data_IF_208136231339
#
_entry.id   IF_208136231339
#
_cell.length_a   1.000
_cell.length_b   1.000
_cell.length_c   1.000
_cell.angle_alpha   90.00
_cell.angle_beta   90.00
_cell.angle_gamma   90.00
#
_symmetry.space_group_name_H-M   'P 1'
#
loop_
_entity.id
_entity.type
_entity.pdbx_description
1 polymer ?
#
# COMPACT_ATOMS: atom_id res chain seq x y z
N UNK A 1 -15.84 15.62 -25.93
CA UNK A 1 -15.78 16.85 -26.11
C UNK A 1 -17.10 17.53 -25.98
N UNK A 2 -17.24 18.59 -25.18
CA UNK A 2 -18.19 19.48 -24.95
C UNK A 2 -18.86 19.94 -26.03
N UNK A 3 -20.27 19.72 -26.15
CA UNK A 3 -20.68 20.24 -27.35
C UNK A 3 -21.02 21.97 -27.57
N UNK A 4 -20.67 22.39 -26.58
CA UNK A 4 -21.02 24.16 -26.20
C UNK A 4 -19.64 24.48 -26.46
N UNK A 5 -18.19 24.04 -26.49
CA UNK A 5 -17.07 24.51 -26.68
C UNK A 5 -16.79 24.73 -28.13
N UNK A 6 -17.45 23.73 -29.27
CA UNK A 6 -17.53 23.28 -30.32
C UNK A 6 -18.28 24.67 -31.33
N UNK A 7 -19.20 24.61 -30.80
CA UNK A 7 -20.37 25.96 -30.92
C UNK A 7 -19.93 27.77 -31.05
N UNK A 8 -19.14 27.37 -29.78
CA UNK A 8 -18.18 28.62 -29.84
C UNK A 8 -17.07 29.02 -30.34
N UNK A 9 -16.83 28.10 -31.24
CA UNK A 9 -15.52 27.68 -31.97
C UNK A 9 -15.93 28.43 -33.47
N UNK A 10 -17.13 27.86 -33.74
CA UNK A 10 -17.93 28.25 -35.19
C UNK A 10 -18.37 29.28 -34.99
N UNK A 11 -18.15 30.07 -34.22
CA UNK A 11 -19.36 31.40 -33.96
C UNK A 11 -17.91 32.58 -33.92
N UNK A 12 -16.82 32.52 -33.82
CA UNK A 12 -15.45 33.24 -33.96
C UNK A 12 -14.99 33.19 -35.28
N UNK A 13 -15.27 31.82 -35.94
CA UNK A 13 -14.55 31.46 -37.46
C UNK A 13 -15.51 32.19 -38.10
N UNK A 14 -17.06 32.03 -37.69
CA UNK A 14 -17.71 33.24 -38.62
C UNK A 14 -17.93 34.65 -38.67
N UNK A 15 -17.28 34.88 -37.35
CA UNK A 15 -17.19 36.58 -37.05
C UNK A 15 -15.71 37.21 -38.05
N UNK A 16 -14.98 36.21 -37.41
CA UNK A 16 -13.58 36.14 -38.47
C UNK A 16 -14.09 36.44 -39.76
N UNK A 17 -14.17 35.10 -41.03
CA UNK A 17 -14.94 35.65 -41.95
C UNK A 17 -15.79 36.63 -42.22
N UNK A 18 -16.71 37.67 -41.13
CA UNK A 18 -17.38 38.52 -41.30
C UNK A 18 -16.58 39.94 -41.71
N UNK A 19 -15.60 40.07 -40.32
CA UNK A 19 -14.88 41.21 -40.70
C UNK A 19 -13.34 40.83 -41.92
N UNK A 20 -12.75 39.72 -42.73
CA UNK A 20 -12.33 39.87 -43.48
C UNK A 20 -13.35 40.00 -44.77
N UNK A 21 -14.59 39.46 -44.82
CA UNK A 21 -15.29 40.06 -46.08
C UNK A 21 -15.62 41.57 -45.75
N UNK A 22 -15.97 42.23 -44.21
CA UNK A 22 -15.94 43.72 -44.53
C UNK A 22 -14.89 44.71 -44.80
N UNK A 23 -13.60 44.02 -44.78
CA UNK A 23 -12.76 44.58 -45.20
C UNK A 23 -12.46 44.43 -46.88
N UNK A 24 -12.59 43.23 -46.93
CA UNK A 24 -12.86 43.06 -48.83
C UNK A 24 -14.05 44.69 -49.48
N UNK A 25 -15.05 44.42 -49.00
CA UNK A 25 -16.21 45.49 -49.02
C UNK A 25 -15.98 46.79 -48.88
N UNK A 26 -15.10 47.09 -47.80
CA UNK A 26 -14.32 48.20 -47.84
C UNK A 26 -13.34 49.13 -49.01
N UNK A 27 -12.47 47.79 -48.98
CA UNK A 27 -11.68 48.25 -49.94
C UNK A 27 -11.86 48.75 -51.77
N UNK A 28 -12.49 47.90 -51.95
CA UNK A 28 -13.44 47.45 -52.99
C UNK A 28 -14.72 49.16 -53.32
N UNK A 29 -15.05 49.59 -52.13
CA UNK A 29 -15.89 50.55 -52.04
C UNK A 29 -15.10 52.17 -51.95
N UNK A 30 -13.61 52.12 -51.42
CA UNK A 30 -13.07 53.24 -51.75
C UNK A 30 -12.55 53.40 -52.72
N UNK A 31 -12.22 51.48 -53.67
CA UNK A 31 -11.49 52.28 -55.19
C UNK A 31 -12.65 52.18 -56.04
N UNK A 32 -13.82 52.06 -55.94
CA UNK A 32 -15.16 52.71 -56.97
C UNK A 32 -15.28 54.02 -56.64
N UNK A 33 -15.17 53.80 -55.37
CA UNK A 33 -15.40 55.77 -55.20
C UNK A 33 -13.72 56.48 -55.78
N UNK A 34 -13.42 56.45 -55.69
CA UNK A 34 -11.89 57.39 -56.23
C UNK A 34 -12.45 57.21 -57.95
N UNK A 35 -12.61 55.79 -58.24
CA UNK A 35 -12.70 56.15 -60.01
C UNK A 35 -13.87 57.13 -60.24
N UNK A 36 -15.27 57.10 -59.52
CA UNK A 36 -16.50 57.62 -59.62
C UNK A 36 -15.79 59.52 -59.42
N UNK A 37 -15.08 59.43 -58.63
CA UNK A 37 -14.93 61.20 -58.49
C UNK A 37 -13.97 61.60 -59.17
N UNK A 38 -12.91 61.02 -59.45
CA UNK A 38 -11.66 61.21 -60.06
C UNK A 38 -11.63 61.11 -61.79
N UNK A 39 -12.44 59.77 -62.01
CA UNK A 39 -13.10 59.95 -64.06
C UNK A 39 -11.84 59.54 -64.43
N UNK A 40 -10.81 59.33 -63.58
CA UNK A 40 -9.67 58.66 -64.18
C UNK A 40 -9.41 56.97 -65.01
N UNK A 41 -10.20 57.13 -66.03
CA UNK A 41 -10.24 55.26 -66.90
C UNK A 41 -9.23 55.12 -68.13
N UNK A 42 -8.20 55.89 -68.02
CA UNK A 42 -6.90 55.77 -68.48
C UNK A 42 -5.91 55.85 -68.03
N UNK A 43 -5.15 54.94 -67.91
CA UNK A 43 -3.51 54.87 -67.17
C UNK A 43 -2.79 56.07 -67.51
N UNK A 44 -2.07 56.97 -66.39
CA UNK A 44 -1.28 58.43 -66.33
C UNK A 44 0.28 58.01 -66.76
N UNK A 45 0.72 58.30 -67.44
CA UNK A 45 2.16 58.52 -68.32
C UNK A 45 2.49 59.05 -67.39
N UNK A 46 2.52 60.17 -66.19
CA UNK A 46 3.22 61.06 -64.96
C UNK A 46 3.22 59.96 -64.17
N UNK A 47 4.05 59.67 -63.57
CA UNK A 47 4.58 59.01 -62.21
C UNK A 47 4.01 59.91 -60.77
N UNK A 48 3.91 61.15 -60.96
CA UNK A 48 3.23 61.80 -59.67
C UNK A 48 1.61 61.70 -59.74
N UNK A 49 0.94 61.23 -60.42
CA UNK A 49 -0.27 60.38 -60.37
C UNK A 49 -0.31 59.74 -59.89
N UNK A 50 0.62 58.35 -59.79
CA UNK A 50 0.52 57.24 -59.11
C UNK A 50 1.20 57.36 -58.00
N UNK A 51 1.63 58.54 -57.32
CA UNK A 51 2.04 58.86 -55.97
C UNK A 51 0.70 59.44 -55.23
N UNK A 52 -0.04 60.39 -55.65
CA UNK A 52 -1.29 60.77 -55.32
C UNK A 52 -2.49 59.85 -54.88
N UNK A 53 -2.46 58.92 -56.07
CA UNK A 53 -2.96 58.18 -55.96
C UNK A 53 -2.87 57.16 -54.95
N UNK A 54 -1.45 56.28 -54.77
CA UNK A 54 -1.24 55.95 -53.67
C UNK A 54 -1.43 56.46 -52.13
N UNK A 55 -0.77 57.76 -52.05
CA UNK A 55 -1.49 58.64 -51.09
C UNK A 55 -3.02 58.75 -50.61
N UNK A 56 -3.50 58.41 -51.87
CA UNK A 56 -4.68 58.54 -50.98
C UNK A 56 -5.57 57.04 -50.53
N UNK A 57 -5.53 56.20 -51.73
CA UNK A 57 -5.50 54.55 -51.05
C UNK A 57 -4.77 54.37 -49.78
N UNK A 58 -3.61 54.46 -49.84
CA UNK A 58 -2.84 54.45 -48.74
C UNK A 58 -3.24 55.40 -47.29
N UNK A 59 -3.40 56.44 -47.32
CA UNK A 59 -3.96 57.70 -46.27
C UNK A 59 -5.50 57.22 -45.88
N UNK A 60 -6.15 56.39 -46.91
CA UNK A 60 -7.82 56.01 -46.54
C UNK A 60 -7.47 54.65 -45.65
N UNK A 61 -6.83 53.62 -46.51
CA UNK A 61 -7.35 52.57 -46.13
C UNK A 61 -6.33 51.83 -45.12
N UNK A 62 -4.92 52.21 -44.84
CA UNK A 62 -4.69 51.88 -43.62
C UNK A 62 -4.80 52.14 -42.51
N UNK A 63 -5.73 53.35 -42.53
CA UNK A 63 -6.28 53.45 -40.88
C UNK A 63 -7.55 52.66 -40.84
N UNK A 64 -8.38 52.21 -41.79
CA UNK A 64 -9.14 51.16 -41.52
C UNK A 64 -9.17 49.94 -41.42
N UNK A 65 -8.53 49.65 -41.99
CA UNK A 65 -7.69 47.99 -42.38
C UNK A 65 -7.00 47.62 -41.01
N UNK A 66 -6.35 48.81 -40.76
CA UNK A 66 -5.41 48.45 -39.27
C UNK A 66 -6.31 48.31 -38.32
N UNK A 67 -7.49 49.05 -38.48
CA UNK A 67 -8.55 49.03 -37.28
C UNK A 67 -8.99 47.53 -37.30
N UNK A 68 -9.40 46.84 -38.52
CA UNK A 68 -10.12 45.69 -38.54
C UNK A 68 -8.83 44.84 -37.83
N UNK A 69 -7.85 44.69 -38.55
CA UNK A 69 -6.46 43.68 -38.11
C UNK A 69 -6.42 43.93 -36.57
N UNK A 70 -6.90 45.15 -35.68
CA UNK A 70 -6.80 45.20 -34.48
C UNK A 70 -7.87 44.43 -33.60
N UNK A 71 -9.07 44.69 -33.85
CA UNK A 71 -10.37 44.02 -33.71
C UNK A 71 -10.19 42.58 -33.98
N UNK A 72 -9.19 41.61 -34.79
CA UNK A 72 -9.32 40.62 -35.48
C UNK A 72 -8.05 40.45 -34.16
N UNK A 73 -7.39 40.77 -33.84
CA UNK A 73 -6.60 40.37 -32.85
C UNK A 73 -6.93 40.45 -31.42
N UNK A 74 -7.49 41.85 -30.78
CA UNK A 74 -8.15 41.66 -29.70
C UNK A 74 -9.17 40.12 -29.64
N UNK A 75 -10.10 40.26 -30.40
CA UNK A 75 -10.73 38.64 -30.79
C UNK A 75 -10.17 37.33 -30.09
N UNK A 76 -9.21 37.57 -30.99
CA UNK A 76 -8.28 36.09 -31.02
C UNK A 76 -7.39 36.53 -29.79
N UNK A 77 -7.06 37.40 -29.00
CA UNK A 77 -6.42 37.62 -27.65
C UNK A 77 -7.44 37.16 -26.52
N UNK A 78 -8.91 37.35 -26.81
CA UNK A 78 -9.65 37.02 -25.71
C UNK A 78 -10.19 35.57 -25.76
N UNK A 79 -10.29 35.10 -26.88
CA UNK A 79 -9.81 33.33 -26.58
C UNK A 79 -9.75 32.81 -26.23
N UNK A 80 -8.09 33.00 -26.75
CA UNK A 80 -6.73 32.62 -26.56
C UNK A 80 -6.37 32.53 -24.22
N UNK A 81 -7.21 33.80 -24.43
CA UNK A 81 -7.27 33.67 -22.34
C UNK A 81 -8.17 32.65 -22.04
N UNK A 82 -9.71 32.44 -22.72
CA UNK A 82 -10.30 31.56 -22.39
C UNK A 82 -10.08 29.98 -22.25
N UNK A 83 -9.29 29.71 -23.50
CA UNK A 83 -9.18 28.77 -23.76
C UNK A 83 -8.31 28.32 -22.54
N UNK A 84 -7.27 28.97 -22.32
CA UNK A 84 -5.85 29.04 -21.30
C UNK A 84 -6.44 28.81 -19.95
N UNK A 85 -7.99 29.35 -19.90
CA UNK A 85 -8.20 29.54 -18.59
C UNK A 85 -8.90 27.65 -18.65
N UNK A 86 -9.77 27.43 -19.38
CA UNK A 86 -10.32 25.85 -19.65
C UNK A 86 -9.28 24.85 -19.28
N UNK A 87 -7.98 25.16 -20.32
CA UNK A 87 -6.79 23.97 -19.66
C UNK A 87 -6.15 24.05 -18.62
N UNK A 88 -6.37 25.41 -17.85
CA UNK A 88 -6.26 25.53 -16.57
C UNK A 88 -7.12 24.26 -15.51
N UNK A 89 -8.35 24.52 -15.87
CA UNK A 89 -9.52 23.98 -15.13
C UNK A 89 -8.93 22.47 -15.06
N UNK A 90 -9.31 21.81 -16.51
CA UNK A 90 -9.12 20.69 -16.75
C UNK A 90 -7.48 20.15 -16.28
N UNK A 91 -6.59 20.97 -16.51
CA UNK A 91 -5.05 20.35 -15.58
C UNK A 91 -5.67 20.11 -13.94
N UNK A 92 -6.05 21.34 -13.31
CA UNK A 92 -6.49 21.13 -12.12
C UNK A 92 -7.46 20.01 -11.64
N UNK A 93 -8.52 19.80 -12.37
CA UNK A 93 -9.26 18.48 -12.05
C UNK A 93 -8.51 16.89 -12.42
N UNK A 94 -7.69 17.28 -13.10
CA UNK A 94 -6.40 16.22 -13.26
C UNK A 94 -5.68 15.62 -12.01
N UNK A 95 -5.01 16.88 -11.64
CA UNK A 95 -4.26 16.86 -10.64
C UNK A 95 -4.82 16.45 -9.22
N UNK A 96 -6.02 16.99 -8.89
CA UNK A 96 -7.01 16.27 -7.85
C UNK A 96 -7.00 14.76 -7.88
N UNK A 97 -7.58 13.99 -9.12
CA UNK A 97 -8.10 13.01 -9.36
C UNK A 97 -6.88 12.29 -9.03
N UNK A 98 -5.84 12.36 -9.95
CA UNK A 98 -4.77 12.02 -9.43
C UNK A 98 -4.24 11.64 -7.74
N UNK A 99 -4.40 12.68 -7.41
CA UNK A 99 -4.19 12.64 -5.70
C UNK A 99 -5.23 11.97 -5.26
N UNK A 100 -6.56 11.98 -5.54
CA UNK A 100 -6.94 10.81 -4.82
C UNK A 100 -6.90 9.52 -5.03
N UNK A 101 -6.27 9.14 -6.57
CA UNK A 101 -5.83 8.13 -6.84
C UNK A 101 -4.80 7.14 -5.87
N UNK A 102 -3.64 8.05 -5.48
CA UNK A 102 -2.58 7.73 -4.90
C UNK A 102 -3.00 7.46 -3.23
N UNK A 103 -3.90 8.16 -3.41
CA UNK A 103 -4.82 8.11 -1.67
C UNK A 103 -5.08 6.47 -2.02
N UNK A 104 -5.92 5.86 -2.89
CA UNK A 104 -7.18 4.86 -3.03
C UNK A 104 -5.99 3.77 -3.01
N UNK A 105 -5.09 3.99 -3.90
CA UNK A 105 -3.36 3.20 -4.12
C UNK A 105 -2.69 2.85 -2.98
N UNK A 106 -2.87 3.65 -2.12
CA UNK A 106 -1.88 3.67 -0.70
C UNK A 106 -3.07 2.72 0.45
N UNK A 107 -4.26 3.21 0.59
CA UNK A 107 -5.07 2.37 1.07
C UNK A 107 -5.09 0.75 0.32
N UNK A 108 -4.76 0.89 -0.76
CA UNK A 108 -4.98 -0.90 -1.57
C UNK A 108 -3.74 -1.52 -1.04
N UNK A 109 -2.71 -0.59 -1.53
CA UNK A 109 -0.98 -1.32 -1.31
C UNK A 109 -1.31 -1.90 0.91
N UNK A 110 -1.97 -1.11 1.45
CA UNK A 110 -2.27 -1.40 3.14
C UNK A 110 -2.93 -2.32 3.14
N UNK A 111 -3.95 -2.56 2.60
CA UNK A 111 -5.17 -3.40 2.37
C UNK A 111 -4.17 -5.16 2.07
N UNK A 112 -3.14 -4.83 0.80
CA UNK A 112 -3.31 -5.97 0.26
C UNK A 112 -2.06 -6.55 0.95
N UNK A 113 -1.13 -5.92 1.50
CA UNK A 113 -0.06 -5.72 3.00
C UNK A 113 -0.81 -7.25 3.76
N UNK A 114 -1.65 -6.39 4.58
CA UNK A 114 -2.96 -7.23 5.27
C UNK A 114 -2.88 -8.59 4.96
N UNK A 115 -3.64 -8.87 3.38
CA UNK A 115 -4.69 -9.86 3.30
C UNK A 115 -2.92 -11.24 2.82
N UNK A 116 -1.91 -10.33 1.77
CA UNK A 116 -0.46 -11.67 2.30
C UNK A 116 -0.01 -11.62 3.27
N UNK A 117 0.00 -11.07 4.58
CA UNK A 117 0.12 -11.60 5.98
C UNK A 117 -0.89 -12.61 6.17
N UNK A 118 -2.27 -12.46 6.61
CA UNK A 118 -3.25 -13.20 6.82
C UNK A 118 -3.24 -14.37 5.79
N UNK A 119 -2.94 -14.07 4.84
CA UNK A 119 -3.19 -15.58 3.76
C UNK A 119 -2.00 -16.94 4.58
N UNK A 120 -0.70 -16.19 4.75
CA UNK A 120 0.13 -17.03 5.53
C UNK A 120 -0.02 -17.33 6.70
N UNK A 121 -0.26 -16.58 7.71
CA UNK A 121 -0.84 -17.10 8.84
C UNK A 121 -1.69 -17.98 9.16
N UNK A 122 -2.61 -18.04 8.67
CA UNK A 122 -3.55 -19.25 8.31
C UNK A 122 -3.19 -20.12 7.95
N UNK A 123 -2.53 -20.26 6.91
CA UNK A 123 -1.87 -21.61 6.33
C UNK A 123 -0.88 -21.90 7.21
N UNK A 124 -0.18 -21.01 7.70
CA UNK A 124 0.63 -22.26 8.92
C UNK A 124 -0.14 -22.64 10.18
N UNK A 125 -1.03 -21.13 10.70
CA UNK A 125 -1.88 -22.10 11.95
C UNK A 125 -3.50 -23.54 11.38
N UNK A 126 -3.27 -23.46 9.70
CA UNK A 126 -3.95 -24.96 9.52
C UNK A 126 -2.74 -25.90 9.69
N UNK A 127 -1.55 -25.68 9.14
CA UNK A 127 -0.67 -26.91 9.30
C UNK A 127 -0.74 -27.43 10.82
N UNK A 128 -0.47 -25.93 11.85
CA UNK A 128 -0.29 -26.00 12.97
C UNK A 128 -1.83 -27.07 13.67
N UNK A 129 -2.84 -26.51 13.38
CA UNK A 129 -3.88 -27.41 13.40
C UNK A 129 -4.10 -29.05 12.68
N UNK A 130 -3.72 -29.15 11.68
CA UNK A 130 -3.54 -30.19 11.23
C UNK A 130 -2.21 -31.49 12.10
N UNK A 131 -1.06 -30.74 12.41
CA UNK A 131 -0.45 -31.53 13.50
C UNK A 131 -0.82 -31.63 14.59
N UNK A 132 -1.62 -30.72 15.27
CA UNK A 132 -2.08 -30.81 16.37
C UNK A 132 -3.57 -31.90 16.37
N UNK A 133 -3.99 -32.08 15.55
CA UNK A 133 -5.51 -33.64 15.51
C UNK A 133 -4.55 -35.15 14.80
N UNK A 134 -3.66 -34.76 14.53
CA UNK A 134 -2.38 -36.25 14.03
C UNK A 134 -2.19 -36.48 15.46
N UNK A 135 -1.53 -35.65 16.41
CA UNK A 135 -0.59 -35.96 17.53
C UNK A 135 -1.87 -36.63 18.29
N UNK A 136 -3.01 -35.46 18.69
CA UNK A 136 -4.18 -36.12 19.31
C UNK A 136 -4.61 -37.60 19.43
N UNK A 137 -5.01 -37.89 17.92
CA UNK A 137 -5.50 -39.26 17.71
C UNK A 137 -4.39 -40.03 18.16
N UNK A 138 -3.11 -40.19 18.13
CA UNK A 138 -2.17 -41.18 18.88
C UNK A 138 -2.17 -40.65 20.09
N UNK A 139 -3.06 -41.76 20.64
CA UNK A 139 -3.94 -41.66 22.12
C UNK A 139 -2.64 -41.82 22.83
N UNK A 140 -1.20 -41.49 23.04
CA UNK A 140 -0.44 -41.86 24.05
C UNK A 140 0.52 -40.88 24.62
N UNK A 141 -0.16 -39.73 23.99
CA UNK A 141 0.19 -38.28 24.88
C UNK A 141 0.74 -38.00 26.26
N UNK A 142 -0.28 -38.60 27.09
CA UNK A 142 0.08 -38.20 28.56
C UNK A 142 1.08 -38.33 29.08
N UNK A 143 1.38 -39.85 29.18
CA UNK A 143 2.54 -40.11 30.28
C UNK A 143 4.23 -40.50 29.43
N UNK A 144 3.85 -41.22 28.30
CA UNK A 144 5.02 -41.50 27.42
C UNK A 144 6.11 -40.03 27.22
N UNK A 145 5.28 -39.19 26.32
CA UNK A 145 5.92 -38.08 25.67
C UNK A 145 6.90 -36.85 26.71
N UNK A 146 5.83 -36.64 28.03
CA UNK A 146 6.51 -35.83 28.50
C UNK A 146 7.59 -36.58 29.46
N UNK A 147 7.21 -37.52 29.76
CA UNK A 147 8.64 -38.60 30.75
C UNK A 147 9.98 -38.58 29.67
N UNK A 148 9.65 -39.33 28.60
CA UNK A 148 10.89 -39.74 27.95
C UNK A 148 11.11 -37.93 27.13
N UNK A 149 10.98 -37.40 26.52
CA UNK A 149 11.23 -36.33 25.48
C UNK A 149 11.72 -35.32 27.20
N UNK A 150 11.68 -35.22 28.36
CA UNK A 150 11.79 -34.44 29.32
C UNK A 150 13.25 -35.19 29.78
N UNK A 151 13.17 -36.42 29.71
CA UNK A 151 14.46 -37.15 30.31
C UNK A 151 15.24 -37.32 29.16
N UNK A 152 15.17 -37.44 27.77
CA UNK A 152 16.39 -36.86 27.11
C UNK A 152 17.32 -35.58 26.19
N UNK A 153 16.20 -35.22 26.63
CA UNK A 153 16.24 -33.75 26.53
C UNK A 153 17.23 -32.96 28.01
N UNK A 154 17.39 -33.71 29.23
CA UNK A 154 18.07 -33.24 30.27
C UNK A 154 19.29 -34.59 30.42
N UNK A 155 19.18 -35.24 29.84
CA UNK A 155 20.21 -36.68 29.90
C UNK A 155 20.94 -36.30 28.60
N UNK A 156 22.57 -35.46 28.96
CA UNK A 156 23.86 -35.84 28.42
C UNK A 156 23.92 -37.37 27.34
N UNK A 157 23.47 -36.56 25.97
CA UNK A 157 24.55 -37.88 24.89
C UNK A 157 23.99 -39.12 24.64
N UNK A 158 22.84 -39.57 25.19
CA UNK A 158 22.27 -40.79 25.70
C UNK A 158 21.93 -41.12 23.98
N UNK A 159 22.80 -41.83 23.60
CA UNK A 159 22.24 -42.72 22.01
C UNK A 159 20.67 -43.54 21.86
N UNK A 160 20.02 -42.71 21.05
CA UNK A 160 18.71 -43.34 20.69
C UNK A 160 18.92 -45.26 20.36
N UNK A 161 18.65 -45.43 21.83
CA UNK A 161 18.52 -47.05 21.81
C UNK A 161 17.36 -47.61 20.82
N UNK A 162 18.31 -48.36 19.79
CA UNK A 162 17.24 -49.56 18.87
C UNK A 162 15.76 -49.62 19.90
N UNK A 163 14.54 -49.27 19.24
CA UNK A 163 13.85 -49.73 20.61
C UNK A 163 12.28 -48.92 19.71
N UNK A 164 11.59 -49.95 18.85
CA UNK A 164 10.29 -50.05 18.45
C UNK A 164 9.78 -49.16 17.55
N UNK A 165 10.29 -48.82 16.46
CA UNK A 165 9.28 -47.87 15.49
C UNK A 165 8.38 -46.97 15.80
N UNK A 166 7.47 -46.84 16.72
CA UNK A 166 5.83 -45.75 16.74
C UNK A 166 6.76 -44.98 17.72
N UNK A 167 7.23 -44.87 19.39
CA UNK A 167 7.76 -43.91 19.83
C UNK A 167 8.44 -43.23 19.22
N UNK A 168 9.79 -43.23 18.68
CA UNK A 168 10.19 -42.15 17.50
C UNK A 168 9.53 -41.31 16.16
N UNK A 169 8.61 -42.15 16.32
CA UNK A 169 7.93 -41.43 15.30
C UNK A 169 6.63 -40.50 16.02
N UNK A 170 6.15 -40.60 16.82
CA UNK A 170 5.06 -39.71 17.40
C UNK A 170 6.13 -38.80 18.20
N UNK A 171 7.42 -39.10 18.98
CA UNK A 171 8.81 -37.57 19.19
C UNK A 171 8.83 -37.01 17.79
N UNK A 172 9.13 -37.34 16.63
CA UNK A 172 8.83 -36.56 15.54
C UNK A 172 8.24 -35.56 15.16
N UNK A 173 6.76 -36.19 15.19
CA UNK A 173 5.52 -35.71 14.98
C UNK A 173 5.35 -34.06 15.99
N UNK A 174 5.68 -34.81 17.49
CA UNK A 174 5.61 -33.69 18.94
C UNK A 174 6.97 -32.06 18.18
N UNK A 175 8.11 -33.00 17.74
CA UNK A 175 8.94 -31.72 17.92
C UNK A 175 8.99 -31.23 16.54
N UNK A 176 8.06 -31.90 15.25
CA UNK A 176 7.19 -30.71 13.90
C UNK A 176 6.68 -29.63 14.49
N UNK A 177 5.57 -30.57 15.27
CA UNK A 177 4.12 -29.53 15.75
C UNK A 177 5.01 -28.34 16.77
N UNK A 178 5.53 -28.65 17.64
CA UNK A 178 6.28 -27.19 18.64
C UNK A 178 7.40 -26.79 17.67
N UNK A 179 7.87 -27.07 15.99
CA UNK A 179 8.79 -26.12 15.58
C UNK A 179 7.36 -25.17 14.72
N UNK A 180 6.63 -26.54 14.04
CA UNK A 180 5.24 -25.24 13.56
C UNK A 180 5.21 -23.89 14.26
N UNK A 181 4.35 -24.05 15.58
CA UNK A 181 4.00 -23.54 16.30
C UNK A 181 4.75 -22.47 16.60
N UNK A 182 6.40 -22.66 16.77
CA UNK A 182 7.32 -21.82 17.13
C UNK A 182 7.20 -20.79 15.64
N UNK A 183 7.38 -21.27 14.65
CA UNK A 183 7.51 -20.23 13.15
C UNK A 183 5.89 -19.58 13.08
N UNK A 184 4.83 -20.42 13.60
CA UNK A 184 3.53 -19.33 13.61
C UNK A 184 3.93 -18.27 14.49
N UNK A 185 4.79 -18.50 15.53
CA UNK A 185 4.02 -17.04 16.82
C UNK A 185 5.67 -15.95 16.03
N UNK A 186 6.58 -16.67 15.70
CA UNK A 186 7.50 -15.53 14.95
C UNK A 186 7.26 -14.59 13.99
N UNK A 187 6.64 -15.64 12.92
CA UNK A 187 5.66 -15.26 11.94
C UNK A 187 4.84 -13.79 12.33
N UNK A 188 4.00 -14.23 13.00
CA UNK A 188 2.81 -13.17 14.08
C UNK A 188 3.93 -11.74 14.56
N UNK A 189 4.67 -12.12 15.24
CA UNK A 189 5.66 -11.50 15.33
C UNK A 189 6.44 -10.16 14.66
N UNK A 190 7.05 -10.56 13.77
CA UNK A 190 7.65 -9.67 12.93
C UNK A 190 6.81 -9.15 11.88
N UNK A 191 5.57 -9.77 11.09
CA UNK A 191 4.93 -9.35 10.11
C UNK A 191 3.63 -8.78 10.72
N UNK A 192 2.80 -8.67 12.22
CA UNK A 192 1.94 -8.36 12.26
C UNK A 192 1.88 -7.13 11.38
N UNK A 193 0.67 -6.84 10.92
CA UNK A 193 0.33 -5.19 10.48
C UNK A 193 0.46 -4.42 10.88
N UNK A 194 1.00 -3.29 11.06
CA UNK A 194 0.99 -2.46 11.49
C UNK A 194 2.03 -2.43 13.05
N UNK A 195 2.77 -3.23 12.67
CA UNK A 195 4.27 -3.42 13.80
C UNK A 195 5.26 -2.93 13.41
N UNK A 196 5.32 -1.80 13.70
CA UNK A 196 7.01 -1.18 13.68
C UNK A 196 7.97 -2.06 13.95
N UNK A 197 7.87 -3.10 14.08
CA UNK A 197 8.78 -4.34 14.95
C UNK A 197 9.40 -4.95 13.69
N UNK A 198 10.01 -4.45 13.01
CA UNK A 198 11.15 -4.91 11.83
C UNK A 198 11.96 -6.06 12.61
N UNK A 199 12.69 -6.89 11.02
CA UNK A 199 13.91 -7.06 11.39
C UNK A 199 15.49 -6.94 12.46
N UNK A 200 14.83 -5.81 12.61
CA UNK A 200 15.87 -5.12 13.81
C UNK A 200 15.53 -5.59 15.03
N UNK A 201 14.74 -6.69 15.54
CA UNK A 201 14.91 -7.33 16.77
C UNK A 201 15.53 -8.76 16.34
N UNK A 202 15.44 -9.07 15.62
CA UNK A 202 16.15 -10.48 15.36
C UNK A 202 17.38 -10.81 16.40
N UNK A 203 17.01 -11.72 17.21
CA UNK A 203 18.10 -11.75 18.46
C UNK A 203 17.79 -10.90 19.90
N UNK A 204 16.49 -9.98 20.30
CA UNK A 204 16.22 -9.67 21.57
C UNK A 204 14.69 -9.33 21.63
N UNK A 205 13.93 -10.17 21.71
CA UNK A 205 12.18 -10.65 21.57
C UNK A 205 12.12 -10.10 23.13
N UNK A 206 12.84 -9.92 24.50
CA UNK A 206 12.96 -9.42 25.37
C UNK A 206 12.70 -8.24 25.33
N UNK A 207 13.80 -7.55 24.89
CA UNK A 207 13.83 -5.91 24.48
C UNK A 207 12.92 -5.34 23.32
N UNK A 208 12.01 -6.40 22.82
CA UNK A 208 10.68 -5.58 22.25
C UNK A 208 9.82 -4.68 22.27
N UNK A 209 9.42 -3.64 22.32
CA UNK A 209 8.30 -2.98 22.72
C UNK A 209 6.93 -4.04 23.15
N UNK A 210 5.94 -3.48 24.01
CA UNK A 210 4.53 -4.67 24.41
C UNK A 210 3.80 -5.08 23.04
N UNK A 211 3.63 -6.60 23.08
CA UNK A 211 3.01 -6.28 21.57
C UNK A 211 1.59 -5.16 21.31
N UNK A 212 2.11 -5.38 19.74
CA UNK A 212 0.41 -4.01 19.36
C UNK A 212 -1.09 -4.78 19.58
N UNK A 213 -1.51 -4.04 19.27
CA UNK A 213 -3.14 -4.48 18.89
C UNK A 213 -3.14 -5.94 17.96
N UNK A 214 -2.38 -5.21 16.73
CA UNK A 214 -2.81 -6.43 15.66
C UNK A 214 -2.18 -7.52 15.91
N UNK A 215 -0.64 -7.93 16.65
CA UNK A 215 -0.11 -8.95 17.15
C UNK A 215 -0.71 -9.75 18.10
N UNK A 216 -1.67 -8.94 18.99
CA UNK A 216 -2.13 -10.10 20.01
C UNK A 216 -3.58 -10.27 19.29
N UNK A 217 -4.12 -9.89 18.38
CA UNK A 217 -5.29 -10.35 18.15
C UNK A 217 -5.06 -11.84 17.36
N UNK A 218 -4.03 -12.03 16.14
CA UNK A 218 -3.69 -12.99 16.32
C UNK A 218 -2.67 -14.30 16.82
N UNK A 219 -2.62 -13.95 18.18
CA UNK A 219 -1.36 -13.93 18.98
C UNK A 219 -2.53 -14.83 19.75
N UNK A 220 -3.73 -14.43 20.33
CA UNK A 220 -4.86 -14.88 20.70
C UNK A 220 -5.90 -15.62 19.86
N UNK A 221 -5.62 -15.68 18.45
CA UNK A 221 -6.33 -16.58 17.15
C UNK A 221 -5.61 -18.29 17.81
N UNK A 222 -4.20 -17.96 17.93
CA UNK A 222 -3.18 -18.98 17.61
C UNK A 222 -3.43 -19.63 19.05
N UNK A 223 -3.52 -18.84 20.34
CA UNK A 223 -3.72 -19.32 21.68
C UNK A 223 -5.41 -20.48 21.83
N UNK A 224 -6.40 -20.07 21.34
CA UNK A 224 -7.66 -20.61 21.19
C UNK A 224 -7.65 -21.70 20.54
N UNK A 225 -6.80 -21.86 19.64
CA UNK A 225 -6.77 -23.15 18.78
C UNK A 225 -5.56 -24.49 19.58
N UNK A 226 -4.87 -23.93 20.63
CA UNK A 226 -4.19 -24.34 21.39
C UNK A 226 -4.66 -25.67 22.67
N UNK A 227 -4.74 -26.85 22.77
CA UNK A 227 -5.30 -27.45 23.99
C UNK A 227 -4.81 -27.43 25.28
N UNK A 228 -4.86 -27.24 26.20
CA UNK A 228 -4.14 -27.31 27.70
C UNK A 228 -2.82 -28.57 27.79
N UNK A 229 -3.01 -29.40 27.49
CA UNK A 229 -1.86 -30.17 26.93
C UNK A 229 -1.11 -29.51 25.71
N UNK A 230 -1.34 -28.84 24.54
CA UNK A 230 -0.18 -28.66 23.59
C UNK A 230 0.07 -26.91 23.97
N UNK A 231 -0.61 -26.52 25.18
CA UNK A 231 0.54 -25.27 25.50
C UNK A 231 1.18 -25.45 26.65
N UNK A 232 1.12 -26.84 27.76
CA UNK A 232 1.97 -27.28 28.75
C UNK A 232 3.07 -27.68 27.65
N UNK A 233 2.80 -28.34 26.80
CA UNK A 233 3.93 -28.80 25.55
C UNK A 233 4.98 -27.84 25.37
N UNK A 234 4.57 -26.83 24.62
CA UNK A 234 5.34 -25.87 23.89
C UNK A 234 5.72 -24.82 24.66
N UNK A 235 5.43 -24.96 26.24
CA UNK A 235 5.69 -23.71 27.12
C UNK A 235 7.37 -24.76 28.03
N UNK A 236 6.61 -25.83 28.43
CA UNK A 236 7.83 -26.80 28.70
C UNK A 236 9.17 -26.75 28.04
N UNK A 237 8.89 -27.04 26.52
CA UNK A 237 10.04 -27.16 25.58
C UNK A 237 10.65 -25.68 25.43
N UNK A 238 9.90 -24.17 25.40
CA UNK A 238 10.47 -23.71 25.44
C UNK A 238 11.35 -23.08 26.78
N UNK A 239 10.74 -23.62 27.70
CA UNK A 239 11.69 -23.24 28.92
C UNK A 239 13.24 -24.12 28.63
N UNK A 240 12.71 -25.77 28.18
CA UNK A 240 14.23 -26.41 28.29
C UNK A 240 15.27 -25.66 27.19
N UNK A 241 14.56 -24.57 25.79
CA UNK A 241 15.69 -24.41 24.91
C UNK A 241 16.50 -23.29 25.63
N UNK A 242 15.58 -22.48 26.18
CA UNK A 242 15.87 -21.40 27.57
C UNK A 242 17.10 -21.52 28.24
N UNK A 243 17.37 -22.84 28.66
CA UNK A 243 18.38 -23.31 29.80
C UNK A 243 19.60 -24.03 28.83
N UNK A 244 19.76 -24.25 27.53
CA UNK A 244 20.70 -24.52 26.81
C UNK A 244 21.44 -23.83 26.25
N UNK A 245 21.29 -22.20 26.40
CA UNK A 245 22.16 -20.94 26.15
C UNK A 245 22.17 -20.73 24.67
N UNK A 246 20.53 -21.05 24.10
CA UNK A 246 20.00 -20.81 22.53
C UNK A 246 19.65 -19.58 22.62
N UNK A 247 20.28 -18.27 22.25
CA UNK A 247 20.17 -16.94 22.64
C UNK A 247 18.80 -16.70 21.79
N UNK A 248 17.57 -16.41 22.17
CA UNK A 248 17.60 -14.93 21.32
C UNK A 248 16.65 -15.10 20.22
N UNK A 249 15.26 -15.50 20.65
CA UNK A 249 14.21 -16.60 19.13
C UNK A 249 13.99 -17.72 19.52
N UNK A 250 13.95 -18.07 20.83
CA UNK A 250 13.45 -18.85 21.32
C UNK A 250 11.88 -18.82 21.75
N UNK A 251 11.57 -20.36 21.43
CA UNK A 251 10.07 -20.52 21.64
C UNK A 251 9.53 -20.20 23.19
N UNK A 252 10.49 -19.76 24.39
CA UNK A 252 10.35 -19.49 25.33
C UNK A 252 9.74 -18.17 25.46
N UNK A 253 10.23 -17.02 25.00
CA UNK A 253 10.04 -15.38 24.75
C UNK A 253 8.94 -15.45 24.18
N UNK A 254 8.67 -16.24 22.92
CA UNK A 254 7.25 -16.32 22.46
C UNK A 254 6.09 -16.32 23.58
N UNK A 255 6.56 -17.43 24.26
CA UNK A 255 5.26 -18.15 25.00
C UNK A 255 5.26 -17.51 26.19
N UNK A 256 5.94 -16.21 26.68
CA UNK A 256 5.65 -15.19 27.73
C UNK A 256 5.38 -13.86 26.89
N UNK A 257 6.22 -13.98 25.45
CA UNK A 257 5.01 -12.50 25.17
C UNK A 257 4.14 -12.52 24.99
N UNK A 258 3.27 -13.54 24.49
CA UNK A 258 1.75 -13.86 24.39
C UNK A 258 0.97 -14.70 25.32
N UNK A 259 0.98 -14.69 26.55
CA UNK A 259 1.00 -15.35 27.84
C UNK A 259 -0.06 -16.23 27.61
N UNK A 260 0.50 -17.20 26.73
CA UNK A 260 0.39 -18.58 26.49
C UNK A 260 0.26 -19.58 27.47
N UNK A 261 1.06 -19.20 28.80
CA UNK A 261 1.04 -20.20 29.94
C UNK A 261 0.31 -19.34 31.30
N UNK A 262 -0.61 -18.54 30.77
CA UNK A 262 -1.64 -17.73 31.86
C UNK A 262 -2.85 -18.93 31.91
N UNK A 263 -3.28 -19.17 30.71
CA UNK A 263 -4.05 -19.71 30.57
C UNK A 263 -4.11 -21.09 30.99
N UNK A 264 -3.14 -21.47 31.19
CA UNK A 264 -2.52 -23.17 31.36
C UNK A 264 -3.67 -23.47 32.74
N UNK A 265 -4.45 -24.08 33.20
CA UNK A 265 -5.27 -24.69 34.29
C UNK A 265 -3.66 -25.81 35.01
N UNK A 266 -3.14 -24.82 35.84
CA UNK A 266 -2.33 -25.76 36.92
C UNK A 266 -2.65 -26.97 37.71
N UNK A 267 -2.13 -28.23 37.35
CA UNK A 267 -2.57 -29.22 38.14
C UNK A 267 -1.53 -29.19 39.31
N UNK A 268 -2.01 -28.91 40.70
CA UNK A 268 -1.46 -28.74 41.71
C UNK A 268 -0.21 -30.23 41.78
N UNK A 269 -0.48 -31.05 41.40
CA UNK A 269 0.33 -32.33 41.29
C UNK A 269 1.34 -32.40 40.64
N UNK A 270 1.12 -31.95 39.46
CA UNK A 270 2.18 -31.88 38.25
C UNK A 270 3.48 -31.26 38.51
N UNK A 271 4.10 -32.49 38.01
CA UNK A 271 5.84 -32.41 37.84
C UNK A 271 6.74 -31.22 37.11
N UNK A 272 5.26 -30.43 36.14
CA UNK A 272 5.74 -28.68 35.82
C UNK A 272 5.44 -28.29 36.14
N UNK A 273 4.65 -27.95 37.94
CA UNK A 273 4.29 -27.28 38.44
C UNK A 273 5.09 -26.18 38.77
N UNK A 274 6.63 -26.29 38.56
CA UNK A 274 7.53 -25.27 38.85
C UNK A 274 7.93 -24.82 37.88
N UNK A 275 8.42 -25.36 37.06
CA UNK A 275 8.48 -24.88 35.42
C UNK A 275 7.11 -23.82 35.00
N UNK A 276 6.31 -24.25 35.37
CA UNK A 276 4.99 -23.12 34.72
C UNK A 276 5.00 -21.96 35.28
N UNK A 277 4.78 -22.23 36.81
CA UNK A 277 5.42 -20.96 37.52
C UNK A 277 6.48 -20.04 37.58
N UNK A 278 7.55 -20.49 36.95
CA UNK A 278 8.55 -19.85 36.57
C UNK A 278 8.31 -18.80 35.79
N UNK A 279 7.40 -19.82 34.31
CA UNK A 279 7.29 -18.97 32.92
C UNK A 279 6.01 -17.74 33.41
N UNK A 280 5.32 -18.36 34.38
CA UNK A 280 4.55 -16.75 34.67
C UNK A 280 4.80 -16.14 35.94
N UNK A 281 5.83 -15.88 36.28
CA UNK A 281 6.70 -15.08 37.07
C UNK A 281 5.76 -15.07 38.47
N UNK A 282 5.40 -16.21 38.34
CA UNK A 282 4.72 -16.28 40.28
C UNK A 282 5.53 -17.31 40.87
N UNK A 283 6.95 -17.76 40.59
CA UNK A 283 7.77 -18.57 41.33
C UNK A 283 8.86 -17.49 42.34
N UNK A 284 8.87 -17.30 43.17
CA UNK A 284 9.38 -16.85 44.32
C UNK A 284 10.04 -17.29 45.39
N UNK A 285 11.41 -17.93 44.79
CA UNK A 285 12.06 -18.77 45.48
C UNK A 285 12.11 -17.81 47.63
N UNK A 286 11.06 -18.94 47.98
CA UNK A 286 10.57 -18.94 49.42
C UNK A 286 11.87 -19.37 50.71
N UNK A 287 13.25 -19.72 49.88
CA UNK A 287 14.79 -19.81 50.45
C UNK A 287 15.57 -19.09 49.67
N UNK A 288 15.69 -18.04 50.31
CA UNK A 288 16.78 -17.14 50.14
C UNK A 288 17.03 -16.43 51.36
#
# INVERSE_FOLDING_TARGET
MDKKSSQTADGVVKLLYGIVCSAVVVVFAVFSFYFYKFGAYSLSADRGDWGTFGDYLGGTLNPILSFFGLIALLLTIVLQGKELELTRRELQRSAEAQERTQEVLDEQSNTQIKQQFEGTFFALLDQHNRLLSDISKSSVLYESIIEKTLLNATATGVGIADGGDQHYFIFRKVINYINITRELLKFNFYNAPGGDIGPSYIGNLEEAPYPTRSERVYADIVKAHLTDEAAILISIYGAYEARLDDPLGSLYSLVKRYDIAQEIRILPDSPFLKILLEINGEYQDEYS
#
